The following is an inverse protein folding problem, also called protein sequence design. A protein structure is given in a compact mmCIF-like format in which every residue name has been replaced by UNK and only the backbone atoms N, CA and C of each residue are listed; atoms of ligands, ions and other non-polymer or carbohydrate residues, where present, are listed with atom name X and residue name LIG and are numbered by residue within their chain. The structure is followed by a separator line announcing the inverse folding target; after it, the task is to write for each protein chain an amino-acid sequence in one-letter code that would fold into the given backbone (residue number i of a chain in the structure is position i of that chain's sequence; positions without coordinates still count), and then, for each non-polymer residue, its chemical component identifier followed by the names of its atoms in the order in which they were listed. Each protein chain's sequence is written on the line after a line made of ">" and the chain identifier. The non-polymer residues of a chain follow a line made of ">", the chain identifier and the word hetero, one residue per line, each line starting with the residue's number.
data_IF_414023432121
#
_entry.id   IF_414023432121
#
_cell.length_a   1.000
_cell.length_b   1.000
_cell.length_c   1.000
_cell.angle_alpha   90.00
_cell.angle_beta   90.00
_cell.angle_gamma   90.00
#
_symmetry.space_group_name_H-M   'P 1'
#
loop_
_entity.id
_entity.type
_entity.pdbx_description
1 polymer ?
#
# COMPACT_ATOMS: atom_id res chain seq x y z
N UNK A 1 2.14 13.95 75.97
CA UNK A 1 1.14 14.17 74.17
C UNK A 1 1.72 15.06 73.37
N UNK A 2 2.15 16.77 74.32
CA UNK A 2 2.77 17.75 73.43
C UNK A 2 3.88 17.33 72.48
N UNK A 3 4.74 16.02 72.39
CA UNK A 3 5.85 16.41 71.89
C UNK A 3 5.66 15.79 70.26
N UNK A 4 4.42 14.91 70.08
CA UNK A 4 4.03 14.32 68.67
C UNK A 4 3.57 15.74 68.06
N UNK A 5 2.67 16.81 68.23
CA UNK A 5 2.20 17.77 67.85
C UNK A 5 3.22 19.13 67.35
N UNK A 6 4.34 19.28 68.04
CA UNK A 6 5.35 19.83 67.58
C UNK A 6 6.11 19.22 66.44
N UNK A 7 6.51 18.30 66.11
CA UNK A 7 7.38 17.35 64.86
C UNK A 7 6.15 17.24 63.75
N UNK A 8 4.93 17.25 64.09
CA UNK A 8 3.58 17.27 62.60
C UNK A 8 3.55 18.90 62.10
N UNK A 9 3.73 19.48 63.39
CA UNK A 9 4.05 20.99 63.00
C UNK A 9 4.95 21.47 61.93
N UNK A 10 6.14 21.12 62.62
CA UNK A 10 7.47 20.84 61.27
C UNK A 10 7.40 20.33 60.20
N UNK A 11 6.63 18.98 60.22
CA UNK A 11 6.96 18.88 58.70
C UNK A 11 5.30 19.14 57.77
N UNK A 12 4.85 20.01 58.63
CA UNK A 12 3.69 20.66 57.66
C UNK A 12 3.91 22.33 56.79
N UNK A 13 4.65 22.74 57.62
CA UNK A 13 5.50 23.79 57.69
C UNK A 13 6.32 24.02 56.67
N UNK A 14 7.24 22.75 56.73
CA UNK A 14 8.50 22.12 55.30
C UNK A 14 7.50 22.23 54.03
N UNK A 15 6.67 21.29 54.47
CA UNK A 15 5.58 21.09 53.06
C UNK A 15 5.15 22.19 52.38
N UNK A 16 4.50 23.21 53.42
CA UNK A 16 4.24 24.31 52.98
C UNK A 16 5.17 25.34 52.10
N UNK A 17 6.25 25.13 52.87
CA UNK A 17 7.52 26.37 52.24
C UNK A 17 7.86 25.24 50.82
N UNK A 18 8.22 24.02 50.30
CA UNK A 18 8.28 23.34 49.37
C UNK A 18 6.92 23.97 48.81
N UNK A 19 5.62 24.06 48.86
CA UNK A 19 4.79 24.26 47.83
C UNK A 19 4.51 25.86 47.59
N UNK A 20 4.45 26.21 48.52
CA UNK A 20 5.12 28.21 48.39
C UNK A 20 6.38 28.00 46.64
N UNK A 21 6.95 27.30 47.26
CA UNK A 21 8.36 27.28 46.10
C UNK A 21 8.21 26.65 44.81
N UNK A 22 7.57 25.67 45.27
CA UNK A 22 7.74 24.33 44.15
C UNK A 22 5.80 24.60 43.42
N UNK A 23 4.65 24.71 43.90
CA UNK A 23 3.93 24.36 43.91
C UNK A 23 3.48 24.86 42.53
N UNK A 24 3.63 26.31 41.92
CA UNK A 24 3.21 26.96 40.82
C UNK A 24 4.31 26.11 39.77
N UNK A 25 5.37 25.42 39.93
CA UNK A 25 5.43 24.58 38.22
C UNK A 25 5.43 23.23 39.09
N UNK A 26 5.01 22.82 39.57
CA UNK A 26 4.29 21.49 39.98
C UNK A 26 3.27 21.22 39.61
N UNK A 27 2.15 21.83 39.63
CA UNK A 27 0.57 22.49 38.93
C UNK A 27 1.06 22.62 38.03
N UNK A 28 1.70 23.46 37.14
CA UNK A 28 1.87 23.66 35.73
C UNK A 28 1.98 22.44 34.72
N UNK A 29 3.03 21.77 35.67
CA UNK A 29 3.63 20.31 35.05
C UNK A 29 2.29 19.22 34.83
N UNK A 30 1.52 19.43 35.77
CA UNK A 30 0.50 18.12 36.16
C UNK A 30 -0.52 18.99 35.03
N UNK A 31 -0.37 19.76 34.76
CA UNK A 31 -2.20 20.99 33.65
C UNK A 31 -1.29 19.95 32.51
N UNK A 32 0.45 20.25 32.05
CA UNK A 32 1.09 20.12 30.93
C UNK A 32 0.44 18.51 30.35
N UNK A 33 0.86 17.80 31.14
CA UNK A 33 0.70 16.22 31.45
C UNK A 33 -0.54 15.79 31.27
N UNK A 34 -2.07 16.21 31.69
CA UNK A 34 -3.14 16.38 31.60
C UNK A 34 -3.74 16.28 30.21
N UNK A 35 -3.39 18.00 29.72
CA UNK A 35 -3.74 18.40 28.46
C UNK A 35 -2.82 17.72 27.22
N UNK A 36 -1.79 16.83 27.44
CA UNK A 36 -1.29 15.99 26.62
C UNK A 36 -2.00 14.78 26.35
N UNK A 37 -2.22 14.16 27.59
CA UNK A 37 -2.99 12.95 27.53
C UNK A 37 -4.42 12.88 26.65
N UNK A 38 -4.94 14.07 27.33
CA UNK A 38 -6.32 14.40 27.13
C UNK A 38 -6.12 14.50 25.04
N UNK A 39 -4.94 15.58 25.07
CA UNK A 39 -4.87 15.81 23.51
C UNK A 39 -4.79 13.89 22.28
N UNK A 40 -4.03 13.25 23.02
CA UNK A 40 -3.17 11.60 22.65
C UNK A 40 -5.00 10.68 22.67
N UNK A 41 -5.30 11.21 23.71
CA UNK A 41 -6.71 10.13 23.78
C UNK A 41 -7.59 10.86 22.62
N UNK A 42 -8.04 12.06 22.11
CA UNK A 42 -8.65 12.49 21.23
C UNK A 42 -7.78 11.87 19.61
N UNK A 43 -7.02 12.20 19.77
CA UNK A 43 -6.18 11.97 18.05
C UNK A 43 -6.26 10.57 17.94
N UNK A 44 -6.09 9.57 19.06
CA UNK A 44 -6.44 8.03 18.90
C UNK A 44 -7.38 7.52 18.61
N UNK A 45 -8.73 8.40 18.92
CA UNK A 45 -10.07 7.84 18.98
C UNK A 45 -10.28 8.10 17.34
N UNK A 46 -9.65 9.61 17.41
CA UNK A 46 -10.23 10.08 15.64
C UNK A 46 -9.29 8.96 14.73
N UNK A 47 -8.31 8.48 14.49
CA UNK A 47 -7.26 7.31 13.98
C UNK A 47 -7.84 6.30 13.93
N UNK A 48 -8.44 5.96 15.06
CA UNK A 48 -9.20 4.30 15.22
C UNK A 48 -10.62 4.61 14.36
N UNK A 49 -11.73 5.45 14.63
CA UNK A 49 -12.77 6.32 14.17
C UNK A 49 -12.15 6.07 12.16
N UNK A 50 -11.39 6.38 11.89
CA UNK A 50 -11.20 6.73 10.61
C UNK A 50 -10.70 5.23 9.87
N UNK A 51 -10.15 4.60 10.57
CA UNK A 51 -9.06 3.49 9.83
C UNK A 51 -10.65 2.53 10.22
N UNK A 52 -11.59 2.31 11.10
CA UNK A 52 -12.75 1.53 11.29
C UNK A 52 -13.79 1.83 9.89
N UNK A 53 -13.85 3.35 10.03
CA UNK A 53 -14.59 3.67 8.51
C UNK A 53 -13.83 2.82 7.34
N UNK A 54 -12.47 3.07 6.92
CA UNK A 54 -11.54 2.56 5.97
C UNK A 54 -11.86 1.06 5.88
N UNK A 55 -11.98 0.44 7.12
CA UNK A 55 -12.21 -1.07 7.13
C UNK A 55 -13.44 -1.36 6.38
N UNK A 56 -14.43 -0.50 7.26
CA UNK A 56 -15.76 -0.77 6.24
C UNK A 56 -16.19 -1.17 5.03
N UNK A 57 -15.27 -0.01 3.99
CA UNK A 57 -15.49 0.67 2.87
C UNK A 57 -14.79 -0.68 2.13
N UNK A 58 -13.66 -1.22 2.87
CA UNK A 58 -12.79 -1.93 1.90
C UNK A 58 -13.36 -3.07 2.28
N UNK A 59 -13.87 -3.63 3.05
CA UNK A 59 -15.18 -5.02 3.37
C UNK A 59 -16.31 -4.72 1.72
N UNK A 60 -16.40 -3.51 1.92
CA UNK A 60 -17.72 -3.90 0.80
C UNK A 60 -17.01 -3.70 -0.37
N UNK A 61 -15.94 -3.56 -0.77
CA UNK A 61 -15.65 -3.55 -2.41
C UNK A 61 -14.69 -4.69 -2.22
N UNK A 62 -14.57 -5.54 -1.06
CA UNK A 62 -13.91 -7.14 -1.62
C UNK A 62 -15.36 -8.06 -1.75
N UNK A 63 -16.41 -7.81 -0.76
CA UNK A 63 -17.55 -8.41 -0.73
C UNK A 63 -18.55 -8.10 -2.13
N UNK A 64 -18.41 -6.72 -2.68
CA UNK A 64 -18.72 -6.24 -4.31
C UNK A 64 -18.02 -7.19 -5.14
N UNK A 65 -16.87 -7.23 -4.70
CA UNK A 65 -16.11 -8.10 -6.12
C UNK A 65 -16.00 -9.55 -6.13
N UNK A 66 -16.41 -9.71 -4.80
CA UNK A 66 -16.83 -11.46 -4.97
C UNK A 66 -18.23 -11.84 -5.78
N UNK A 67 -19.54 -10.76 -5.70
CA UNK A 67 -20.32 -10.89 -6.29
C UNK A 67 -20.34 -10.56 -7.69
N UNK A 68 -19.18 -10.12 -8.05
CA UNK A 68 -18.74 -9.67 -9.60
C UNK A 68 -19.31 -8.14 -9.99
N UNK A 69 -20.28 -7.22 -8.82
CA UNK A 69 -20.07 -5.76 -8.93
C UNK A 69 -18.85 -5.07 -9.06
N UNK A 70 -18.38 -4.64 -10.38
CA UNK A 70 -17.83 -3.92 -10.42
C UNK A 70 -17.81 -2.28 -10.25
N UNK A 71 -18.83 -2.01 -10.36
CA UNK A 71 -19.23 -0.24 -9.79
C UNK A 71 -19.02 -0.35 -9.02
N UNK A 72 -19.93 -1.18 -8.08
CA UNK A 72 -19.92 -1.14 -6.19
C UNK A 72 -18.72 -1.02 -6.03
N UNK A 73 -17.92 -1.95 -6.37
CA UNK A 73 -16.14 -1.83 -6.09
C UNK A 73 -15.55 -0.68 -6.13
N UNK A 74 -16.10 -0.12 -7.56
CA UNK A 74 -14.87 1.11 -8.01
C UNK A 74 -16.06 2.42 -7.06
N UNK A 75 -17.01 2.36 -6.62
CA UNK A 75 -17.58 3.25 -5.54
C UNK A 75 -16.73 3.26 -3.91
N UNK A 76 -17.14 2.02 -4.12
CA UNK A 76 -16.35 2.01 -2.43
C UNK A 76 -14.85 2.25 -2.51
N UNK A 77 -13.75 2.03 -3.39
CA UNK A 77 -12.20 2.11 -3.55
C UNK A 77 -12.28 3.78 -4.19
N UNK A 78 -12.85 4.64 -4.44
CA UNK A 78 -13.27 5.88 -5.03
C UNK A 78 -13.08 6.66 -3.83
N UNK A 79 -14.34 6.02 -2.69
CA UNK A 79 -14.69 6.95 -1.36
C UNK A 79 -13.35 6.47 -0.35
N UNK A 80 -12.77 5.42 -0.49
CA UNK A 80 -11.49 5.25 0.20
C UNK A 80 -10.38 6.33 -0.15
N UNK A 81 -10.41 6.29 -1.42
CA UNK A 81 -9.17 7.07 -2.05
C UNK A 81 -9.77 8.96 -1.59
N UNK A 82 -10.98 8.91 -1.72
CA UNK A 82 -11.07 10.68 -1.37
C UNK A 82 -10.62 10.74 0.35
N UNK A 83 -11.56 9.88 1.20
CA UNK A 83 -11.86 10.37 2.49
C UNK A 83 -10.80 9.94 3.28
N UNK A 84 -9.66 8.68 2.55
CA UNK A 84 -8.88 7.95 3.34
C UNK A 84 -7.52 7.48 2.89
N UNK A 85 -7.07 8.04 2.12
CA UNK A 85 -5.92 8.31 0.90
C UNK A 85 -5.06 7.67 1.87
N UNK A 86 -4.71 8.46 3.08
CA UNK A 86 -3.77 7.88 4.00
C UNK A 86 -3.56 6.50 4.77
N UNK A 87 -4.76 5.68 4.46
CA UNK A 87 -4.69 4.27 5.11
C UNK A 87 -4.78 3.17 4.06
N UNK A 88 -3.95 2.56 4.75
CA UNK A 88 -3.43 0.86 4.00
C UNK A 88 -4.64 0.70 2.98
N UNK A 89 -6.13 0.16 3.66
CA UNK A 89 -7.29 0.46 3.22
C UNK A 89 -7.93 0.99 1.67
N UNK A 90 -7.26 2.17 1.48
CA UNK A 90 -6.76 2.72 0.15
C UNK A 90 -6.05 1.85 -1.00
N UNK A 91 -5.20 1.60 -0.79
CA UNK A 91 -4.44 0.97 -1.53
C UNK A 91 -4.98 -0.72 -1.51
N UNK A 92 -5.54 -0.86 -0.92
CA UNK A 92 -6.13 -2.45 -0.93
C UNK A 92 -7.29 -2.35 -1.52
N UNK A 93 -8.44 -1.33 -1.48
CA UNK A 93 -9.64 -0.96 -1.67
C UNK A 93 -9.28 -0.47 -3.46
N UNK A 94 -8.23 0.35 -3.97
CA UNK A 94 -7.83 0.67 -5.61
C UNK A 94 -7.59 -0.86 -6.19
N UNK A 95 -6.50 -1.66 -5.58
CA UNK A 95 -6.36 -3.09 -6.02
C UNK A 95 -7.69 -3.73 -6.30
N UNK A 96 -8.14 -3.95 -5.31
CA UNK A 96 -9.16 -4.84 -5.71
C UNK A 96 -10.21 -4.05 -6.92
N UNK A 97 -10.38 -2.86 -6.78
CA UNK A 97 -11.25 -2.16 -7.97
C UNK A 97 -10.51 -2.41 -9.25
N UNK A 98 -9.16 -2.01 -9.16
CA UNK A 98 -8.42 -2.36 -10.42
C UNK A 98 -8.50 -3.98 -11.21
N UNK A 99 -8.55 -4.79 -10.26
CA UNK A 99 -9.06 -6.30 -10.69
C UNK A 99 -10.07 -6.21 -11.37
N UNK A 100 -11.16 -5.87 -10.80
CA UNK A 100 -12.77 -6.52 -10.78
C UNK A 100 -13.21 -5.37 -12.32
N UNK A 101 -12.56 -4.10 -11.95
CA UNK A 101 -12.58 -3.15 -13.59
C UNK A 101 -12.02 -4.11 -14.85
N UNK A 102 -10.50 -4.48 -14.59
CA UNK A 102 -9.83 -5.10 -15.78
C UNK A 102 -10.84 -6.56 -16.24
N UNK A 103 -11.07 -7.26 -14.83
CA UNK A 103 -11.93 -8.47 -15.46
C UNK A 103 -13.05 -8.34 -15.68
N UNK A 104 -14.15 -6.83 -15.67
CA UNK A 104 -15.00 -6.47 -16.42
C UNK A 104 -14.73 -5.77 -17.98
N UNK A 105 -13.77 -5.32 -18.27
CA UNK A 105 -13.53 -4.89 -19.59
C UNK A 105 -12.92 -3.86 -19.32
N UNK A 106 -13.29 -3.22 -18.05
CA UNK A 106 -12.99 -1.49 -18.19
C UNK A 106 -11.60 -1.60 -17.54
N UNK A 107 -10.72 -1.22 -18.62
CA UNK A 107 -9.58 -1.23 -18.70
C UNK A 107 -9.11 0.13 -18.45
N UNK A 108 -9.40 1.57 -18.86
CA UNK A 108 -9.84 2.31 -18.43
C UNK A 108 -9.97 3.09 -16.49
N UNK A 109 -10.91 2.39 -16.41
CA UNK A 109 -11.01 2.40 -14.88
C UNK A 109 -9.90 1.53 -14.33
N UNK A 110 -9.50 0.43 -14.20
CA UNK A 110 -8.93 -0.45 -13.63
C UNK A 110 -7.53 0.33 -13.95
N UNK A 111 -6.77 0.79 -14.91
CA UNK A 111 -5.53 1.50 -15.17
C UNK A 111 -5.56 3.11 -14.25
N UNK A 112 -6.82 3.54 -13.88
CA UNK A 112 -6.63 4.68 -13.06
C UNK A 112 -6.40 4.20 -11.60
N UNK A 113 -7.17 3.42 -11.38
CA UNK A 113 -7.21 2.80 -9.60
C UNK A 113 -5.56 2.30 -9.21
N UNK A 114 -4.68 1.27 -10.30
CA UNK A 114 -3.50 0.62 -10.46
C UNK A 114 -2.53 1.95 -10.13
N UNK A 115 -2.62 3.03 -11.36
CA UNK A 115 -1.50 4.06 -11.50
C UNK A 115 -1.92 4.80 -10.07
N UNK A 116 -2.80 5.01 -9.29
CA UNK A 116 -2.87 5.33 -8.20
C UNK A 116 -2.32 4.62 -7.06
N UNK A 117 -2.37 3.88 -7.07
CA UNK A 117 -1.83 2.98 -6.04
C UNK A 117 -0.01 2.82 -6.13
N UNK A 118 0.36 2.38 -7.71
CA UNK A 118 1.48 2.83 -8.11
C UNK A 118 2.11 3.96 -7.36
N UNK A 119 1.46 5.07 -7.45
CA UNK A 119 2.44 6.35 -6.89
C UNK A 119 2.16 6.69 -5.51
N UNK A 120 0.91 5.91 -4.56
CA UNK A 120 0.94 6.52 -3.33
C UNK A 120 0.43 5.10 -2.75
N UNK A 121 1.06 3.92 -3.22
CA UNK A 121 1.54 2.77 -2.19
C UNK A 121 2.49 2.91 -0.88
N UNK A 122 1.83 2.54 -0.02
CA UNK A 122 2.27 2.59 1.34
C UNK A 122 4.23 2.32 1.02
N UNK A 123 4.38 1.18 0.47
CA UNK A 123 5.81 0.88 0.31
C UNK A 123 5.90 0.35 -1.25
N UNK A 124 7.57 0.06 -1.35
CA UNK A 124 8.00 -0.41 -2.80
C UNK A 124 7.49 -1.21 -2.99
N UNK A 125 6.58 -2.71 -2.35
CA UNK A 125 6.29 -3.94 -2.99
C UNK A 125 4.91 -3.62 -3.27
N UNK A 126 4.06 -2.78 -2.69
CA UNK A 126 2.95 -2.54 -3.32
C UNK A 126 2.46 -1.55 -4.28
N UNK A 127 3.11 -0.89 -4.62
CA UNK A 127 4.38 -0.02 -6.07
C UNK A 127 4.42 -0.91 -6.87
N UNK A 128 5.44 -1.74 -6.79
CA UNK A 128 6.14 -2.32 -8.45
C UNK A 128 4.77 -3.17 -8.31
N UNK A 129 3.94 -4.06 -7.17
CA UNK A 129 3.22 -5.31 -7.22
C UNK A 129 1.70 -4.00 -8.26
N UNK A 130 1.44 -3.01 -8.12
CA UNK A 130 0.65 -2.39 -8.77
C UNK A 130 1.29 -1.63 -10.56
N UNK A 131 2.69 -1.55 -10.28
CA UNK A 131 3.05 -1.60 -11.42
C UNK A 131 2.91 -2.38 -12.61
N UNK A 132 3.09 -3.39 -11.85
CA UNK A 132 3.12 -4.83 -12.79
C UNK A 132 1.19 -5.31 -13.50
N UNK A 133 0.46 -5.04 -12.28
CA UNK A 133 -0.80 -5.13 -12.77
C UNK A 133 -1.19 -4.29 -13.41
N UNK A 134 -1.03 -2.63 -13.43
CA UNK A 134 -1.23 -1.82 -14.42
C UNK A 134 -0.69 -2.07 -15.97
N UNK A 135 1.04 -2.32 -15.78
CA UNK A 135 1.22 -3.39 -17.30
C UNK A 135 0.67 -3.97 -17.76
N UNK A 136 -0.01 -4.95 -17.25
CA UNK A 136 -0.67 -6.22 -17.89
C UNK A 136 -2.19 -5.85 -18.43
N UNK A 137 -2.67 -5.04 -17.30
CA UNK A 137 -4.05 -3.99 -17.79
C UNK A 137 -3.68 -3.55 -19.31
N UNK A 138 -2.68 -2.65 -19.30
CA UNK A 138 -2.14 -1.34 -20.34
C UNK A 138 -2.10 -2.88 -21.37
N UNK A 139 -1.45 -3.60 -21.53
CA UNK A 139 -1.07 -4.49 -22.36
C UNK A 139 -2.58 -5.27 -23.04
N UNK A 140 -3.35 -5.51 -22.08
CA UNK A 140 -4.73 -6.01 -22.50
C UNK A 140 -5.39 -4.79 -23.41
N UNK A 141 -5.18 -3.81 -22.96
CA UNK A 141 -6.28 -2.65 -23.75
C UNK A 141 -5.53 -1.97 -25.07
N UNK A 142 -4.37 -2.71 -25.33
CA UNK A 142 -3.01 -2.38 -26.25
C UNK A 142 -2.06 -1.15 -26.07
N UNK A 143 -2.36 -0.44 -24.57
CA UNK A 143 -1.59 0.37 -25.00
C UNK A 143 -0.13 0.12 -24.29
N UNK A 144 0.48 -0.42 -25.75
CA UNK A 144 1.87 -1.28 -25.27
C UNK A 144 2.93 -0.39 -24.85
N UNK A 145 3.29 1.17 -25.16
CA UNK A 145 4.26 2.01 -24.97
C UNK A 145 3.92 2.97 -22.99
N UNK A 146 2.39 2.49 -23.35
CA UNK A 146 2.28 2.67 -21.23
C UNK A 146 2.46 1.69 -20.80
N UNK A 147 2.09 0.62 -20.66
CA UNK A 147 2.70 -0.67 -20.53
C UNK A 147 4.34 -0.73 -20.51
N UNK A 148 5.09 -0.52 -21.33
CA UNK A 148 6.74 -0.18 -20.99
C UNK A 148 7.06 0.46 -20.76
N UNK A 149 6.31 1.79 -20.33
CA UNK A 149 6.34 2.78 -19.69
C UNK A 149 6.15 2.66 -18.00
N UNK A 150 5.38 1.79 -17.61
CA UNK A 150 5.50 1.21 -16.28
C UNK A 150 6.09 0.22 -15.65
N UNK A 151 6.65 -0.37 -16.49
CA UNK A 151 7.64 -1.20 -16.56
C UNK A 151 8.94 -0.44 -16.56
N UNK A 152 9.19 0.47 -16.78
CA UNK A 152 10.40 1.24 -16.62
C UNK A 152 11.33 1.22 -15.24
N UNK A 153 10.55 1.28 -13.90
CA UNK A 153 10.90 1.53 -12.70
C UNK A 153 12.08 -0.01 -12.75
N UNK A 154 13.20 0.76 -11.60
CA UNK A 154 13.56 -0.74 -10.89
C UNK A 154 13.00 -1.32 -9.70
N UNK A 155 12.43 -2.46 -10.00
CA UNK A 155 11.39 -2.77 -8.79
C UNK A 155 12.31 -3.74 -8.14
N UNK A 156 11.67 -3.87 -6.91
CA UNK A 156 12.09 -5.07 -5.88
C UNK A 156 12.61 -6.37 -6.10
N UNK A 157 13.63 -7.04 -5.80
CA UNK A 157 14.76 -8.12 -6.32
C UNK A 157 13.23 -9.67 -6.41
N UNK A 158 12.11 -9.57 -5.90
CA UNK A 158 10.91 -10.67 -5.59
C UNK A 158 10.18 -9.80 -7.13
N UNK A 159 10.37 -8.79 -7.73
CA UNK A 159 9.27 -8.29 -8.84
C UNK A 159 10.36 -8.35 -10.21
N UNK A 160 11.46 -8.69 -10.40
CA UNK A 160 12.36 -8.23 -11.46
C UNK A 160 12.04 -9.53 -12.39
N UNK A 161 11.95 -10.69 -11.96
CA UNK A 161 11.30 -12.18 -12.86
C UNK A 161 10.19 -11.31 -13.51
N UNK A 162 8.87 -11.30 -12.74
CA UNK A 162 8.23 -10.63 -13.46
C UNK A 162 7.89 -9.51 -14.25
N UNK A 163 8.21 -8.88 -14.03
CA UNK A 163 8.62 -7.30 -14.93
C UNK A 163 9.18 -7.60 -16.12
N UNK A 164 10.17 -8.56 -16.02
CA UNK A 164 10.81 -8.99 -17.34
C UNK A 164 9.61 -9.50 -18.28
N UNK A 165 9.37 -10.87 -17.42
CA UNK A 165 8.47 -11.74 -18.55
C UNK A 165 7.18 -10.79 -19.05
N UNK A 166 6.84 -10.06 -18.34
CA UNK A 166 5.31 -9.10 -18.93
C UNK A 166 6.07 -8.19 -19.98
N UNK A 167 7.05 -7.68 -19.62
CA UNK A 167 8.18 -6.72 -20.34
C UNK A 167 7.71 -6.83 -21.96
N UNK A 168 8.42 -8.76 -21.95
CA UNK A 168 8.82 -9.72 -23.27
C UNK A 168 7.18 -10.10 -23.70
N UNK A 169 6.15 -10.29 -22.71
CA UNK A 169 4.91 -10.22 -23.80
C UNK A 169 4.16 -8.90 -23.76
N UNK A 170 4.88 -7.87 -23.68
CA UNK A 170 4.23 -6.72 -23.85
C UNK A 170 5.00 -5.78 -25.29
N UNK A 171 6.61 -6.40 -25.72
CA UNK A 171 7.20 -5.88 -26.85
C UNK A 171 7.11 -7.33 -27.77
N UNK A 172 6.60 -8.33 -27.54
CA UNK A 172 5.82 -9.29 -28.46
C UNK A 172 4.29 -9.10 -29.35
N UNK A 173 3.40 -8.45 -28.35
CA UNK A 173 2.25 -8.06 -28.71
C UNK A 173 2.58 -6.61 -29.75
N UNK A 174 3.52 -6.08 -29.18
CA UNK A 174 4.08 -5.01 -29.82
C UNK A 174 4.40 -4.89 -31.50
N UNK A 175 4.53 -6.06 -31.85
CA UNK A 175 5.46 -7.11 -32.81
C UNK A 175 6.66 -6.40 -32.84
N UNK A 176 7.67 -6.82 -31.54
CA UNK A 176 9.03 -6.38 -31.46
C UNK A 176 9.59 -7.71 -30.86
N UNK A 177 9.37 -9.16 -32.08
CA UNK A 177 10.12 -10.68 -31.48
C UNK A 177 11.43 -10.37 -31.00
N UNK A 178 12.16 -9.72 -31.85
CA UNK A 178 14.02 -9.88 -31.00
C UNK A 178 13.99 -9.54 -29.56
N UNK A 179 13.65 -7.81 -29.34
CA UNK A 179 13.35 -7.54 -28.22
C UNK A 179 12.52 -7.94 -26.91
N UNK A 180 11.62 -8.77 -27.29
CA UNK A 180 10.75 -9.94 -26.45
C UNK A 180 11.32 -11.00 -25.93
N UNK A 181 12.61 -11.71 -27.37
CA UNK A 181 13.17 -12.96 -26.67
C UNK A 181 14.76 -12.19 -26.21
N UNK A 182 15.22 -10.91 -25.85
CA UNK A 182 15.78 -10.55 -25.16
C UNK A 182 15.19 -10.28 -23.77
N UNK A 183 13.97 -9.65 -23.53
CA UNK A 183 13.50 -9.43 -22.51
C UNK A 183 13.01 -10.97 -21.75
N UNK A 184 12.42 -12.00 -22.44
CA UNK A 184 12.18 -13.62 -21.81
C UNK A 184 13.91 -14.03 -21.75
N UNK A 185 14.52 -13.74 -22.20
CA UNK A 185 15.87 -14.24 -22.10
C UNK A 185 16.70 -13.78 -20.21
N UNK A 186 16.67 -12.21 -20.25
CA UNK A 186 16.71 -11.88 -18.78
C UNK A 186 15.75 -12.19 -17.81
N UNK A 187 13.94 -13.03 -18.15
CA UNK A 187 13.14 -13.36 -16.99
C UNK A 187 13.82 -14.91 -16.69
N UNK A 188 14.07 -15.32 -18.02
CA UNK A 188 15.12 -16.96 -17.62
C UNK A 188 15.96 -16.77 -16.54
N UNK A 189 17.10 -15.94 -16.94
CA UNK A 189 18.38 -15.75 -15.86
C UNK A 189 17.33 -15.79 -14.19
N UNK A 190 16.99 -15.21 -14.44
CA UNK A 190 16.19 -14.46 -12.84
C UNK A 190 15.70 -15.64 -12.72
N UNK A 191 14.60 -16.47 -13.52
CA UNK A 191 13.97 -17.67 -12.61
C UNK A 191 15.12 -18.84 -12.37
N UNK A 192 16.13 -18.55 -11.42
CA UNK A 192 17.37 -19.43 -11.05
C UNK A 192 17.01 -19.98 -9.75
N UNK A 193 15.47 -20.17 -9.25
CA UNK A 193 15.55 -21.04 -7.63
C UNK A 193 14.61 -22.26 -8.71
N UNK A 194 14.84 -23.35 -7.20
CA UNK A 194 14.08 -24.57 -8.05
C UNK A 194 12.73 -24.52 -7.94
N UNK A 195 12.05 -23.05 -6.85
CA UNK A 195 10.91 -23.41 -6.98
C UNK A 195 10.30 -22.45 -8.16
N UNK A 196 11.26 -22.00 -8.93
CA UNK A 196 10.80 -21.30 -10.54
C UNK A 196 10.67 -22.23 -11.78
N UNK A 197 10.52 -23.76 -11.34
CA UNK A 197 10.34 -24.34 -12.27
C UNK A 197 9.53 -24.31 -13.36
N UNK A 198 8.23 -23.89 -12.51
CA UNK A 198 7.21 -24.10 -13.80
C UNK A 198 7.08 -22.62 -14.26
N UNK A 199 7.60 -21.52 -13.79
CA UNK A 199 7.46 -20.40 -14.56
C UNK A 199 8.67 -20.29 -15.48
N UNK A 200 9.97 -21.18 -15.26
CA UNK A 200 10.77 -21.13 -16.30
C UNK A 200 10.38 -22.25 -17.30
N UNK A 201 9.60 -23.60 -16.94
CA UNK A 201 8.72 -23.85 -18.44
C UNK A 201 8.11 -22.88 -19.42
N UNK A 202 7.16 -22.03 -18.52
CA UNK A 202 6.08 -20.73 -19.45
C UNK A 202 7.35 -20.28 -20.44
N UNK A 203 8.59 -19.70 -19.35
CA UNK A 203 9.38 -18.40 -20.28
C UNK A 203 10.04 -19.30 -21.50
N UNK A 204 10.25 -20.57 -20.92
CA UNK A 204 11.06 -21.20 -22.69
C UNK A 204 9.70 -21.91 -23.32
N UNK A 205 8.51 -21.99 -22.88
CA UNK A 205 7.77 -21.81 -24.05
C UNK A 205 7.32 -20.58 -25.05
N UNK A 206 7.23 -19.84 -24.41
CA UNK A 206 6.99 -18.36 -24.69
C UNK A 206 8.40 -17.80 -25.92
N UNK A 207 9.38 -18.08 -25.48
CA UNK A 207 10.96 -17.87 -26.20
C UNK A 207 10.80 -19.16 -27.48
N UNK A 208 10.64 -20.65 -27.47
CA UNK A 208 10.49 -21.15 -28.13
C UNK A 208 9.24 -20.73 -29.55
N UNK A 209 8.42 -20.67 -28.93
CA UNK A 209 7.01 -19.86 -29.73
C UNK A 209 7.78 -18.40 -30.51
N UNK A 210 8.73 -17.73 -30.43
CA UNK A 210 9.34 -16.70 -31.14
C UNK A 210 10.10 -17.29 -32.46
N UNK A 211 10.48 -18.89 -32.17
CA UNK A 211 11.08 -19.55 -32.70
C UNK A 211 12.88 -18.82 -32.80
N UNK A 212 13.74 -19.78 -33.96
CA UNK A 212 14.91 -19.11 -34.02
C UNK A 212 15.29 -17.74 -34.79
N UNK A 213 16.10 -16.84 -33.84
CA UNK A 213 16.29 -15.96 -34.83
C UNK A 213 16.91 -16.15 -36.51
N UNK A 214 16.06 -15.82 -37.22
CA UNK A 214 17.30 -15.56 -38.34
C UNK A 214 18.13 -14.73 -38.44
#
# INVERSE_FOLDING_TARGET
>A
MAVYDLEEQEQISEIKAWWETYGKLVTTAVVVVAMSSVGWQGWNWYQRKQASEASLLYVTAVNAGSANDAQKVREAAGQLIEKHSGSVYAALGALVAGKAQAEAGDYKNAAMMLAWVSEHGENQAVRDMARLRLAAVQLDEGSFDAALASLSADPLEDYRLAYADLKGDVLFAQGKPDQARAAYAVALELAASPNDAQIRELIQAKLDALGVAK
#
